data_IF_384932883779
#
_entry.id   IF_384932883779
#
_cell.length_a   1.000
_cell.length_b   1.000
_cell.length_c   1.000
_cell.angle_alpha   90.00
_cell.angle_beta   90.00
_cell.angle_gamma   90.00
#
_symmetry.space_group_name_H-M   'P 1'
#
loop_
_entity.id
_entity.type
_entity.pdbx_description
1 polymer ?
#
# COMPACT_ATOMS: atom_id res chain seq x y z
N UNK A 1 -10.09 0.05 16.96
CA UNK A 1 -9.00 -1.19 16.11
C UNK A 1 -7.79 -1.01 16.03
N UNK A 2 -7.20 -1.40 16.58
CA UNK A 2 -5.89 -0.74 16.13
C UNK A 2 -5.41 -1.92 14.70
N UNK A 3 -5.32 -1.48 13.63
CA UNK A 3 -5.02 -2.19 12.66
C UNK A 3 -3.17 -2.53 12.51
N UNK A 4 -2.73 -4.05 12.80
CA UNK A 4 -1.40 -4.40 12.30
C UNK A 4 -0.84 -3.96 11.63
N UNK A 5 0.51 -3.12 12.04
CA UNK A 5 0.98 -2.64 10.64
C UNK A 5 1.35 -3.53 9.18
N UNK A 6 0.72 -3.30 8.14
CA UNK A 6 0.75 -4.39 6.87
C UNK A 6 1.74 -4.06 6.29
N UNK A 7 2.47 -3.01 6.71
CA UNK A 7 3.81 -2.23 6.05
C UNK A 7 5.22 -2.87 6.42
N UNK A 8 5.99 -3.12 5.36
CA UNK A 8 7.64 -3.40 5.73
C UNK A 8 8.29 -2.16 5.93
N UNK A 9 7.94 -1.29 7.23
CA UNK A 9 8.74 -0.26 7.51
C UNK A 9 9.91 0.40 7.24
N UNK A 10 10.78 -0.39 7.78
CA UNK A 10 12.23 0.09 7.13
C UNK A 10 12.63 0.21 5.34
N UNK A 11 11.60 -0.75 4.84
CA UNK A 11 11.80 -1.15 3.30
C UNK A 11 11.07 0.69 2.86
N UNK A 12 9.97 0.72 3.49
CA UNK A 12 9.62 1.62 2.95
C UNK A 12 10.13 3.40 3.64
N UNK A 13 11.00 3.32 4.29
CA UNK A 13 11.72 4.46 4.89
C UNK A 13 13.23 4.44 3.86
N UNK A 14 13.57 3.09 3.65
CA UNK A 14 14.48 3.06 2.75
C UNK A 14 14.29 3.84 1.69
N UNK A 15 13.16 3.14 0.69
CA UNK A 15 12.61 3.55 -0.70
C UNK A 15 12.65 5.36 -0.66
N UNK A 16 12.19 5.76 0.49
CA UNK A 16 11.71 7.15 0.56
C UNK A 16 13.38 8.12 0.52
N UNK A 17 13.82 7.25 1.61
CA UNK A 17 15.44 8.02 1.62
C UNK A 17 16.28 8.29 0.24
N UNK A 18 16.06 6.92 -0.34
CA UNK A 18 16.93 6.63 -1.31
C UNK A 18 16.94 7.34 -2.55
N UNK A 19 15.53 7.50 -2.95
CA UNK A 19 14.66 8.28 -4.23
C UNK A 19 14.90 9.64 -4.21
N UNK A 20 14.55 10.34 -2.55
CA UNK A 20 14.20 11.35 -2.62
C UNK A 20 15.12 11.90 -1.63
N UNK A 21 15.94 11.59 -1.13
CA UNK A 21 17.14 12.00 0.17
C UNK A 21 16.20 12.22 1.39
N UNK A 22 15.01 12.09 1.44
CA UNK A 22 13.69 12.55 2.81
C UNK A 22 13.90 11.41 3.71
N UNK A 23 13.71 12.19 4.96
CA UNK A 23 13.32 11.20 6.17
C UNK A 23 11.97 10.58 6.02
N UNK A 24 11.48 9.59 6.87
CA UNK A 24 10.11 9.22 7.28
C UNK A 24 9.54 9.16 8.52
N UNK A 25 8.48 10.02 9.04
CA UNK A 25 8.10 10.20 10.25
C UNK A 25 7.14 9.10 10.73
N UNK A 26 6.92 8.59 11.70
CA UNK A 26 6.08 7.86 11.94
C UNK A 26 4.82 7.67 11.75
N UNK A 27 3.88 8.98 11.79
CA UNK A 27 2.93 9.45 11.78
C UNK A 27 1.88 9.25 10.26
N UNK A 28 3.53 9.34 9.25
CA UNK A 28 3.11 8.91 8.09
C UNK A 28 2.44 7.75 7.66
N UNK A 29 2.84 6.69 8.49
CA UNK A 29 2.46 5.76 8.41
C UNK A 29 1.04 5.13 8.89
N UNK A 30 0.59 6.14 9.69
CA UNK A 30 -1.07 5.68 10.10
C UNK A 30 -1.69 5.72 8.79
N UNK A 31 -2.09 7.11 7.54
CA UNK A 31 -2.58 7.19 6.72
C UNK A 31 -2.52 5.90 5.47
N UNK A 32 -1.11 5.75 5.43
CA UNK A 32 -0.35 4.94 4.12
C UNK A 32 -1.01 3.18 4.84
N UNK A 33 -1.06 2.94 5.77
CA UNK A 33 -1.26 1.73 6.34
C UNK A 33 -2.93 1.56 6.35
N UNK A 34 -3.50 2.38 6.60
CA UNK A 34 -5.37 2.98 6.11
C UNK A 34 -5.57 2.27 5.09
N UNK A 35 -4.55 3.36 4.18
CA UNK A 35 -4.92 3.02 2.85
C UNK A 35 -4.84 1.59 1.89
N UNK A 36 -3.31 0.96 2.29
CA UNK A 36 -3.58 -0.69 2.26
C UNK A 36 -4.96 -1.29 3.21
N UNK A 37 -5.09 -1.19 4.11
CA UNK A 37 -6.33 -1.83 4.40
C UNK A 37 -7.81 -1.54 3.96
N UNK A 38 -7.90 -0.20 3.63
CA UNK A 38 -9.34 0.25 2.58
C UNK A 38 -9.82 -0.54 1.32
N UNK A 39 -8.00 -0.71 0.96
CA UNK A 39 -7.68 -1.12 -0.30
C UNK A 39 -7.92 -2.72 -0.32
N UNK A 40 -7.73 -3.18 0.64
CA UNK A 40 -7.76 -5.00 1.27
C UNK A 40 -9.32 -4.93 1.17
N UNK A 41 -10.06 -4.57 1.55
CA UNK A 41 -11.62 -4.76 1.61
C UNK A 41 -12.25 -4.41 0.65
N UNK A 42 -12.34 -3.43 -0.56
CA UNK A 42 -12.71 -3.49 -1.78
C UNK A 42 -12.24 -4.64 -2.51
N UNK A 43 -10.87 -5.00 -2.35
CA UNK A 43 -10.94 -6.67 -3.28
C UNK A 43 -10.93 -7.14 -2.77
N UNK A 44 -11.58 -7.63 -1.40
CA UNK A 44 -12.03 -8.80 -0.62
C UNK A 44 -13.66 -8.69 -1.51
N UNK A 45 -14.45 -7.42 -1.16
CA UNK A 45 -15.66 -7.68 -1.28
C UNK A 45 -15.82 -7.76 -3.43
N UNK A 46 -14.54 -7.43 -4.27
CA UNK A 46 -14.34 -7.70 -5.56
C UNK A 46 -13.89 -9.08 -5.78
N UNK A 47 -13.60 -9.63 -5.00
CA UNK A 47 -13.51 -11.20 -5.22
C UNK A 47 -14.80 -12.18 -4.65
N UNK A 48 -15.35 -11.67 -3.47
CA UNK A 48 -16.37 -12.04 -3.71
C UNK A 48 -17.87 -12.05 -4.32
N UNK A 49 -17.80 -10.78 -4.41
CA UNK A 49 -18.84 -10.77 -5.95
C UNK A 49 -18.70 -11.23 -7.63
N UNK A 50 -17.28 -11.51 -7.70
CA UNK A 50 -16.79 -12.11 -8.68
C UNK A 50 -16.77 -13.85 -8.18
N UNK A 51 -17.61 -14.11 -7.70
CA UNK A 51 -17.78 -15.37 -7.13
C UNK A 51 -16.09 -16.42 -6.94
N UNK A 52 -15.49 -15.82 -6.57
CA UNK A 52 -13.97 -16.04 -6.40
C UNK A 52 -13.54 -16.41 -4.60
N UNK A 53 -12.61 -17.56 -4.29
CA UNK A 53 -12.31 -17.82 -3.00
C UNK A 53 -10.63 -16.99 -2.93
N UNK A 54 -10.22 -16.24 -4.00
CA UNK A 54 -8.82 -16.05 -4.08
C UNK A 54 -8.98 -14.66 -4.51
N UNK A 55 -8.33 -13.54 -3.18
CA UNK A 55 -8.16 -12.29 -4.00
C UNK A 55 -6.65 -12.17 -4.76
N UNK A 56 -7.02 -11.66 -6.15
CA UNK A 56 -6.17 -11.67 -7.35
C UNK A 56 -5.44 -10.37 -7.47
N UNK A 57 -4.93 -9.87 -8.49
CA UNK A 57 -3.95 -8.67 -8.76
C UNK A 57 -5.19 -7.94 -9.33
N UNK A 58 -6.43 -7.90 -10.58
CA UNK A 58 -7.79 -7.91 -10.67
C UNK A 58 -8.51 -6.93 -9.62
N UNK A 59 -8.72 -7.50 -8.56
CA UNK A 59 -9.43 -7.50 -7.61
C UNK A 59 -8.98 -5.41 -6.94
N UNK A 60 -7.85 -5.18 -7.43
CA UNK A 60 -7.53 -3.91 -6.80
C UNK A 60 -7.82 -3.08 -7.89
N UNK A 61 -8.91 -1.35 -7.77
CA UNK A 61 -9.00 -0.83 -8.26
C UNK A 61 -8.26 -0.20 -9.38
N UNK A 62 -6.58 0.26 -9.09
CA UNK A 62 -5.70 0.87 -9.00
C UNK A 62 -4.52 -0.73 -9.54
N UNK A 63 -5.30 -1.53 -10.55
CA UNK A 63 -4.68 -2.75 -10.98
C UNK A 63 -3.99 -2.08 -11.85
N UNK A 64 -2.25 -2.81 -12.01
CA UNK A 64 -1.49 -2.28 -13.06
C UNK A 64 -0.69 -3.19 -13.51
N UNK A 65 -0.65 -3.62 -15.11
CA UNK A 65 -0.33 -5.13 -15.55
C UNK A 65 1.24 -4.46 -15.55
N UNK A 66 1.75 -5.73 -15.13
CA UNK A 66 3.20 -6.09 -15.05
C UNK A 66 4.18 -4.96 -13.87
N UNK A 67 3.34 -4.82 -12.41
CA UNK A 67 4.00 -3.75 -11.67
C UNK A 67 5.60 -3.59 -11.23
N UNK A 68 6.22 -2.42 -11.82
CA UNK A 68 7.72 -2.55 -11.43
C UNK A 68 7.44 -1.97 -9.94
N UNK A 69 8.23 -2.95 -9.07
CA UNK A 69 8.04 -2.76 -7.65
C UNK A 69 9.68 -3.42 -7.18
N UNK A 70 10.59 -2.70 -7.52
CA UNK A 70 11.96 -2.37 -6.69
C UNK A 70 12.28 -3.77 -5.29
N UNK A 71 10.64 -3.75 -4.50
CA UNK A 71 11.11 -4.34 -3.68
C UNK A 71 9.25 -4.67 -2.60
N UNK A 72 9.20 -5.12 -2.28
CA UNK A 72 7.58 -5.85 -1.59
C UNK A 72 7.67 -5.22 -0.08
N UNK A 73 6.97 -3.92 -0.43
CA UNK A 73 6.67 -2.95 0.87
C UNK A 73 5.55 -3.42 1.41
N UNK A 74 4.73 -4.11 1.62
CA UNK A 74 4.17 -5.14 2.49
C UNK A 74 4.16 -6.51 2.93
N UNK A 75 3.94 -6.90 4.36
CA UNK A 75 4.00 -7.47 4.39
C UNK A 75 3.61 -8.79 4.38
N UNK A 76 3.23 -10.01 3.56
CA UNK A 76 2.97 -10.65 2.91
C UNK A 76 2.28 -11.70 3.89
N UNK A 77 2.66 -11.89 4.91
CA UNK A 77 2.07 -13.11 6.14
C UNK A 77 0.45 -12.56 6.98
N UNK A 78 1.08 -11.22 6.93
CA UNK A 78 0.11 -10.24 7.85
C UNK A 78 -1.01 -9.86 6.58
N UNK A 79 -1.02 -9.85 5.22
CA UNK A 79 -2.20 -9.36 4.37
C UNK A 79 -2.68 -10.70 4.07
N UNK A 80 -1.86 -12.00 4.30
CA UNK A 80 -2.66 -13.09 3.83
C UNK A 80 -3.50 -13.54 4.93
N UNK A 81 -2.78 -13.50 6.44
CA UNK A 81 -3.91 -13.37 7.44
C UNK A 81 -5.07 -11.89 7.80
N UNK A 82 -4.58 -11.22 7.04
CA UNK A 82 -6.10 -10.19 7.14
C UNK A 82 -6.75 -10.64 6.21
N UNK A 83 -6.87 -11.03 4.99
CA UNK A 83 -8.01 -11.76 3.99
C UNK A 83 -8.31 -12.53 4.29
N UNK A 84 -7.87 -13.44 5.02
CA UNK A 84 -8.24 -14.70 6.03
C UNK A 84 -8.90 -14.68 7.00
N UNK A 85 -8.62 -13.84 8.22
CA UNK A 85 -9.55 -13.42 9.08
C UNK A 85 -10.64 -13.01 8.73
N UNK A 86 -10.60 -12.03 7.62
CA UNK A 86 -12.14 -11.24 7.51
C UNK A 86 -12.91 -11.93 6.90
N UNK A 87 -13.15 -12.91 5.37
CA UNK A 87 -13.51 -13.50 5.04
C UNK A 87 -13.19 -14.84 4.70
N UNK A 88 -12.52 -15.04 4.81
CA UNK A 88 -11.93 -16.67 4.77
C UNK A 88 -10.90 -16.83 3.11
N UNK A 89 -10.82 -15.79 2.40
CA UNK A 89 -10.15 -15.63 1.24
C UNK A 89 -8.74 -16.51 1.28
N UNK A 90 -8.28 -17.11 -0.12
CA UNK A 90 -6.90 -16.76 0.13
C UNK A 90 -6.43 -15.66 -1.01
N UNK A 91 -4.95 -15.51 -0.66
CA UNK A 91 -3.80 -14.37 -1.71
C UNK A 91 -3.36 -14.62 -2.85
N UNK A 92 -3.29 -14.29 -3.85
CA UNK A 92 -2.69 -14.47 -4.51
C UNK A 92 -1.54 -13.63 -4.64
N UNK A 93 -0.33 -13.68 -5.46
CA UNK A 93 1.35 -13.72 -5.10
C UNK A 93 0.80 -11.92 -6.13
N UNK A 94 0.38 -11.66 -6.77
CA UNK A 94 -0.42 -10.42 -7.28
C UNK A 94 -0.78 -9.78 -6.98
N UNK A 95 -1.36 -9.95 -6.04
CA UNK A 95 -1.52 -8.87 -4.54
C UNK A 95 -0.59 -8.13 -3.96
N UNK A 96 0.30 -8.48 -3.54
CA UNK A 96 1.49 -8.20 -2.82
C UNK A 96 2.42 -6.97 -3.47
N UNK A 97 1.91 -7.61 -5.16
CA UNK A 97 2.67 -6.45 -6.25
C UNK A 97 2.22 -5.36 -6.50
N UNK A 98 0.64 -5.20 -6.57
CA UNK A 98 -0.44 -4.44 -6.68
C UNK A 98 -0.34 -3.56 -5.61
N UNK A 99 0.33 -3.60 -3.81
CA UNK A 99 -0.17 -3.01 -3.01
C UNK A 99 1.20 -2.76 -2.63
N UNK A 100 2.29 -3.34 -2.86
CA UNK A 100 3.82 -2.40 -3.07
C UNK A 100 3.77 -1.33 -4.03
N UNK A 101 3.33 -1.69 -5.20
CA UNK A 101 3.38 -0.28 -6.46
C UNK A 101 2.40 0.63 -6.01
N UNK A 102 1.17 0.18 -5.20
CA UNK A 102 0.46 1.43 -4.63
C UNK A 102 0.93 1.98 -3.81
N UNK A 103 1.46 1.54 -2.75
CA UNK A 103 2.76 2.52 -1.32
C UNK A 103 3.41 3.02 -2.27
N UNK A 104 4.47 2.47 -3.57
CA UNK A 104 5.34 3.10 -3.68
C UNK A 104 4.99 4.85 -4.71
N UNK A 105 3.87 4.72 -5.51
CA UNK A 105 3.32 5.36 -5.93
C UNK A 105 2.67 6.92 -4.88
N UNK A 106 2.17 6.38 -3.35
CA UNK A 106 1.94 7.44 -2.53
C UNK A 106 2.95 7.76 -2.11
N UNK A 107 4.25 6.60 -1.76
CA UNK A 107 5.63 8.07 -1.38
C UNK A 107 6.37 8.53 -2.19
N UNK A 108 6.29 8.56 -3.89
CA UNK A 108 6.70 9.81 -4.40
C UNK A 108 5.58 10.54 -4.39
N UNK A 109 4.45 10.52 -4.51
CA UNK A 109 3.71 11.71 -4.54
C UNK A 109 4.07 12.39 -3.00
N UNK A 110 3.58 11.88 -1.83
CA UNK A 110 4.14 12.38 -0.92
C UNK A 110 5.33 12.86 -0.28
N UNK A 111 6.43 12.27 -0.92
CA UNK A 111 8.37 13.04 -0.65
C UNK A 111 8.11 14.16 -1.63
N UNK A 112 7.81 14.20 -2.56
CA UNK A 112 7.49 15.31 -3.84
C UNK A 112 6.90 16.57 -3.10
N UNK A 113 5.21 16.06 -2.25
CA UNK A 113 4.68 17.46 -1.77
C UNK A 113 5.59 17.84 -0.34
N UNK A 114 6.50 17.04 0.29
CA UNK A 114 7.22 17.32 1.46
C UNK A 114 8.66 18.58 1.00
N UNK A 115 9.51 17.80 -0.20
CA UNK A 115 10.21 18.73 -0.77
C UNK A 115 9.63 19.81 -1.18
N UNK A 116 8.30 20.28 -1.89
CA UNK A 116 8.10 21.50 -2.35
C UNK A 116 7.56 22.37 -1.41
N UNK A 117 7.16 21.79 -0.17
CA UNK A 117 7.46 22.66 1.03
C UNK A 117 8.32 22.96 1.74
N UNK A 118 9.67 22.60 1.20
CA UNK A 118 11.16 22.98 1.47
C UNK A 118 11.11 22.10 2.83
N UNK A 119 10.75 20.77 2.94
CA UNK A 119 11.10 19.71 4.23
C UNK A 119 11.87 18.98 3.84
N UNK A 120 12.55 17.75 4.58
CA UNK A 120 13.26 16.65 4.47
C UNK A 120 12.46 15.71 5.55
N UNK A 121 11.60 15.68 5.49
CA UNK A 121 10.68 14.64 6.00
C UNK A 121 9.16 14.64 5.96
N UNK A 122 9.62 13.29 5.33
CA UNK A 122 7.47 13.26 4.91
C UNK A 122 6.86 12.77 5.83
N UNK A 123 5.80 13.36 5.86
CA UNK A 123 4.76 13.74 7.50
C UNK A 123 3.58 12.78 6.87
N UNK A 124 2.77 12.85 7.81
CA UNK A 124 1.32 12.19 7.26
C UNK A 124 1.02 13.42 6.62
N UNK A 125 0.69 14.63 6.82
CA UNK A 125 0.16 15.90 6.10
C UNK A 125 0.37 16.05 4.47
N UNK A 126 1.37 15.07 4.58
CA UNK A 126 2.43 14.99 3.09
C UNK A 126 1.24 13.79 2.29
N UNK A 127 1.40 12.75 2.98
CA UNK A 127 0.15 11.66 2.05
C UNK A 127 -0.53 12.38 1.61
N UNK A 128 -0.31 11.50 -0.03
CA UNK A 128 -1.16 12.03 -1.16
C UNK A 128 -1.50 10.15 -1.71
N UNK A 129 -2.60 9.77 -1.80
CA UNK A 129 -3.32 8.75 -2.43
C UNK A 129 -3.21 9.20 -3.80
N UNK A 130 -3.00 8.46 -4.73
CA UNK A 130 -3.11 8.39 -6.28
C UNK A 130 -4.38 8.11 -6.79
N UNK A 131 -5.08 9.60 -7.20
CA UNK A 131 -6.59 9.66 -7.45
C UNK A 131 -6.69 8.06 -8.53
N UNK A 132 -7.35 7.46 -8.14
CA UNK A 132 -7.98 6.18 -8.74
C UNK A 132 -8.93 6.78 -9.87
N UNK A 133 -8.47 7.03 -11.15
CA UNK A 133 -9.28 7.47 -12.53
C UNK A 133 -9.86 5.80 -12.41
N UNK A 134 -11.26 6.10 -11.92
CA UNK A 134 -11.92 4.96 -12.56
C UNK A 134 -12.33 4.67 -13.66
#
# INVERSE_FOLDING_TARGET
MHIESLLVLSKVKKYIKEKYGCSTSANFFLPLNKDVGENLDQAIERAKNAGRKTVMGKDFSFYVENPEVEDNLVVASKVKRYIKDRDGLSTSSQAFAQLSSRVQKICDASAQKALDAKRKTVMDRDFTPPTTSL
#
